data_IF_526139499786
#
_entry.id   IF_526139499786
#
_cell.length_a   1.000
_cell.length_b   1.000
_cell.length_c   1.000
_cell.angle_alpha   90.00
_cell.angle_beta   90.00
_cell.angle_gamma   90.00
#
_symmetry.space_group_name_H-M   'P 1'
#
loop_
_entity.id
_entity.type
_entity.pdbx_description
1 polymer ?
#
# COMPACT_ATOMS: atom_id res chain seq x y z
N UNK A 1 -5.36 -8.10 -11.55
CA UNK A 1 -4.91 -9.18 -10.65
C UNK A 1 -3.46 -8.68 -9.86
N UNK A 2 -3.36 -8.55 -8.44
CA UNK A 2 -2.22 -8.52 -7.74
C UNK A 2 -1.70 -9.32 -6.77
N UNK A 3 -0.69 -9.82 -6.22
CA UNK A 3 -0.50 -10.47 -4.71
C UNK A 3 0.38 -9.62 -4.26
N UNK A 4 0.04 -9.35 -3.29
CA UNK A 4 0.98 -9.23 -2.47
C UNK A 4 1.00 -10.13 -0.82
N UNK A 5 2.21 -10.13 -0.54
CA UNK A 5 2.41 -10.95 0.18
C UNK A 5 3.68 -10.48 1.77
N UNK A 6 2.94 -10.57 2.37
CA UNK A 6 4.02 -10.05 4.04
C UNK A 6 4.09 -11.41 5.07
N UNK A 7 5.13 -10.97 5.79
CA UNK A 7 5.29 -11.95 6.87
C UNK A 7 3.94 -12.80 7.86
N UNK A 8 3.77 -11.28 8.67
CA UNK A 8 2.59 -11.42 9.28
C UNK A 8 1.02 -11.40 8.92
N UNK A 9 0.77 -10.73 7.42
CA UNK A 9 -0.41 -10.51 6.72
C UNK A 9 -0.87 -11.60 6.15
N UNK A 10 0.37 -12.43 5.76
CA UNK A 10 -0.23 -13.93 4.83
C UNK A 10 0.16 -13.44 3.36
N UNK A 11 -0.18 -14.16 2.34
CA UNK A 11 -0.41 -13.59 1.42
C UNK A 11 -2.10 -13.19 0.96
N UNK A 12 -2.17 -11.82 0.20
CA UNK A 12 -3.37 -11.28 -0.03
C UNK A 12 -3.72 -10.98 -1.26
N UNK A 13 -4.84 -11.49 -2.02
CA UNK A 13 -5.25 -10.86 -3.29
C UNK A 13 -6.35 -10.25 -3.51
N UNK A 14 -5.93 -8.72 -4.80
CA UNK A 14 -6.85 -8.08 -5.21
C UNK A 14 -6.87 -7.80 -6.67
N UNK A 15 -8.20 -7.81 -7.32
CA UNK A 15 -8.50 -7.89 -8.75
C UNK A 15 -9.18 -6.84 -8.80
N UNK A 16 -8.99 -5.99 -9.95
CA UNK A 16 -10.34 -5.03 -10.68
C UNK A 16 -10.71 -5.59 -12.15
N UNK A 17 -11.30 -5.46 -12.29
CA UNK A 17 -12.42 -5.41 -13.61
C UNK A 17 -13.21 -4.47 -14.01
N UNK A 18 -13.88 -3.57 -14.78
CA UNK A 18 -14.40 -3.27 -15.33
C UNK A 18 -16.17 -3.27 -14.78
N UNK A 19 -16.49 -4.07 -13.73
CA UNK A 19 -17.55 -4.44 -13.03
C UNK A 19 -17.30 -4.33 -11.88
N UNK A 20 -16.32 -4.36 -11.88
CA UNK A 20 -16.27 -3.68 -9.96
C UNK A 20 -16.25 -1.97 -10.30
N UNK A 21 -16.82 -1.20 -9.49
CA UNK A 21 -16.92 0.02 -8.54
C UNK A 21 -15.06 0.59 -8.25
N UNK A 22 -14.80 1.25 -9.12
CA UNK A 22 -13.16 1.49 -8.95
C UNK A 22 -13.23 2.19 -7.22
N UNK A 23 -14.26 3.39 -7.42
CA UNK A 23 -14.08 4.85 -6.61
C UNK A 23 -14.63 3.83 -4.74
N UNK A 24 -15.20 2.62 -4.72
CA UNK A 24 -15.65 2.13 -3.49
C UNK A 24 -14.91 1.22 -3.33
N UNK A 25 -14.33 0.29 -3.72
CA UNK A 25 -13.58 -0.76 -3.62
C UNK A 25 -12.29 -0.66 -3.88
N UNK A 26 -11.78 0.27 -4.55
CA UNK A 26 -9.93 0.38 -4.65
C UNK A 26 -10.11 1.76 -4.12
N UNK A 27 -10.39 2.88 -4.70
CA UNK A 27 -9.92 3.84 -5.05
C UNK A 27 -10.18 4.63 -3.32
N UNK A 28 -10.92 4.00 -1.97
CA UNK A 28 -10.62 4.18 -1.15
C UNK A 28 -9.32 3.83 -0.35
N UNK A 29 -8.73 2.54 -0.84
CA UNK A 29 -7.78 1.87 0.17
C UNK A 29 -6.74 2.42 0.16
N UNK A 30 -6.15 2.61 1.83
CA UNK A 30 -5.23 3.65 2.36
C UNK A 30 -4.02 2.91 2.33
N UNK A 31 -3.16 3.79 1.65
CA UNK A 31 -1.47 3.36 1.89
C UNK A 31 -0.68 2.51 3.02
N UNK A 32 -0.27 1.40 2.98
CA UNK A 32 0.40 1.25 3.96
C UNK A 32 2.01 1.47 4.15
N UNK A 33 2.48 1.28 5.20
CA UNK A 33 4.23 1.71 5.76
C UNK A 33 4.25 0.30 6.73
N UNK A 34 5.59 0.13 6.50
CA UNK A 34 5.90 -1.11 7.86
C UNK A 34 6.38 -0.29 9.15
N UNK A 35 6.54 -0.84 10.04
CA UNK A 35 6.56 0.46 11.25
C UNK A 35 7.99 0.58 11.72
N UNK A 36 8.74 -0.45 11.03
CA UNK A 36 10.69 -0.23 10.88
C UNK A 36 10.96 1.06 10.15
N UNK A 37 9.91 1.31 9.21
CA UNK A 37 10.23 2.27 8.36
C UNK A 37 9.71 3.91 8.60
N UNK A 38 9.10 3.57 9.54
CA UNK A 38 8.52 5.11 10.12
C UNK A 38 9.59 6.08 10.33
N UNK A 39 10.28 5.75 11.50
CA UNK A 39 11.37 6.38 11.82
C UNK A 39 12.50 7.01 10.53
N UNK A 40 12.47 6.09 9.85
CA UNK A 40 13.62 6.71 8.68
C UNK A 40 12.83 7.81 7.58
N UNK A 41 11.36 7.50 7.74
CA UNK A 41 10.21 8.28 6.67
C UNK A 41 10.48 9.49 7.76
N UNK A 42 10.26 9.42 8.72
CA UNK A 42 9.95 10.67 9.31
C UNK A 42 11.20 11.95 9.17
N UNK A 43 12.21 11.13 9.97
CA UNK A 43 13.02 11.62 9.48
C UNK A 43 13.80 12.59 8.87
N UNK A 44 13.60 12.12 7.23
CA UNK A 44 13.88 12.37 6.01
C UNK A 44 12.48 13.14 5.87
N UNK A 45 11.82 13.71 6.51
CA UNK A 45 10.60 14.64 5.67
C UNK A 45 9.99 14.12 4.84
N UNK A 46 9.86 12.60 4.88
CA UNK A 46 8.56 12.06 3.68
C UNK A 46 7.36 11.61 4.19
N UNK A 47 7.16 12.00 5.11
CA UNK A 47 5.99 11.74 5.75
C UNK A 47 4.96 13.12 5.92
N UNK A 48 4.75 13.45 4.83
CA UNK A 48 4.49 14.88 4.76
C UNK A 48 2.81 14.43 4.82
N UNK A 49 1.66 14.55 5.47
CA UNK A 49 0.56 14.37 5.61
C UNK A 49 0.19 13.32 6.17
N UNK A 50 1.48 12.11 6.12
CA UNK A 50 0.95 10.75 6.75
C UNK A 50 0.45 10.96 8.90
N UNK A 51 -0.83 10.30 8.53
CA UNK A 51 -1.24 10.32 9.91
C UNK A 51 -1.24 8.48 10.08
N UNK A 52 -1.48 8.31 11.15
CA UNK A 52 -2.30 6.34 11.60
C UNK A 52 -3.38 6.34 11.26
N UNK A 53 -4.27 7.38 11.09
CA UNK A 53 -6.09 7.09 10.45
C UNK A 53 -6.09 7.12 9.55
N UNK A 54 -4.81 7.63 8.20
CA UNK A 54 -5.03 7.48 7.07
C UNK A 54 -4.11 6.76 6.12
N UNK A 55 -2.81 5.99 7.47
CA UNK A 55 -2.30 5.05 6.40
C UNK A 55 -2.28 3.77 7.66
N UNK A 56 -2.25 2.86 6.98
CA UNK A 56 -2.08 1.42 7.59
C UNK A 56 -0.52 0.87 8.01
N UNK A 57 -0.14 0.63 9.58
CA UNK A 57 1.17 0.52 10.24
C UNK A 57 1.07 -0.81 10.28
N UNK A 58 2.10 -1.51 9.46
CA UNK A 58 2.18 -3.04 9.54
C UNK A 58 3.61 -3.39 10.45
N UNK A 59 3.41 -4.39 11.29
CA UNK A 59 4.48 -4.83 12.41
C UNK A 59 4.94 -6.02 11.56
N UNK A 60 5.62 -5.76 11.25
CA UNK A 60 6.70 -7.38 10.55
C UNK A 60 7.43 -7.96 11.60
N UNK A 61 7.39 -7.30 12.66
CA UNK A 61 8.79 -7.40 13.75
C UNK A 61 8.52 -7.90 14.78
N UNK A 62 8.83 -7.78 16.07
CA UNK A 62 8.61 -7.92 17.24
C UNK A 62 9.60 -6.66 17.71
N UNK A 63 8.28 -5.36 17.93
CA UNK A 63 8.58 -3.94 18.42
C UNK A 63 8.17 -4.26 19.97
N UNK A 64 9.32 -3.52 20.68
CA UNK A 64 8.79 -3.26 22.52
C UNK A 64 7.64 -2.44 22.74
N UNK A 65 7.54 -1.83 23.49
CA UNK A 65 6.07 -1.29 24.49
C UNK A 65 7.05 0.27 24.13
N UNK A 66 7.91 0.57 24.40
CA UNK A 66 8.61 1.99 23.92
C UNK A 66 9.09 2.60 22.91
N UNK A 67 8.85 1.96 22.20
CA UNK A 67 9.28 1.87 20.41
C UNK A 67 7.42 2.40 20.10
N UNK A 68 6.87 1.72 20.24
CA UNK A 68 5.24 1.35 20.73
C UNK A 68 4.87 3.17 20.73
N UNK A 69 5.26 2.85 22.19
CA UNK A 69 5.08 4.63 22.71
C UNK A 69 5.07 5.47 22.12
N UNK A 70 6.43 5.72 21.62
CA UNK A 70 7.48 6.79 21.09
C UNK A 70 6.27 7.05 19.87
N UNK A 71 6.11 5.89 18.97
CA UNK A 71 4.93 6.16 17.63
C UNK A 71 3.98 6.95 18.22
N UNK A 72 3.34 6.57 19.24
CA UNK A 72 1.92 7.19 19.70
C UNK A 72 2.46 8.50 19.85
N UNK A 73 3.66 9.04 20.40
CA UNK A 73 4.32 10.46 20.52
C UNK A 73 4.22 11.10 19.63
N UNK A 74 5.05 10.56 18.44
CA UNK A 74 5.48 11.17 17.26
C UNK A 74 4.34 11.28 16.49
N UNK A 75 3.06 10.84 16.31
CA UNK A 75 1.59 11.17 15.83
C UNK A 75 0.49 11.56 16.84
N UNK A 76 0.65 12.21 18.09
CA UNK A 76 0.06 12.84 18.85
C UNK A 76 -1.26 12.04 18.66
N UNK A 77 -1.07 10.43 19.45
CA UNK A 77 -2.76 9.86 19.49
C UNK A 77 -1.92 9.15 20.92
N UNK A 78 -3.14 8.51 21.38
CA UNK A 78 -3.28 7.85 22.22
C UNK A 78 -2.20 6.84 22.76
N UNK A 79 -2.07 5.91 23.48
CA UNK A 79 -1.17 4.58 23.68
C UNK A 79 -1.57 3.85 22.80
N UNK A 80 -1.16 3.58 21.49
CA UNK A 80 -1.13 2.43 21.10
C UNK A 80 -0.83 0.90 21.35
N UNK A 81 -0.83 0.05 20.78
CA UNK A 81 -0.95 -1.36 21.05
C UNK A 81 -0.88 -2.20 19.41
N UNK A 82 0.52 -3.40 19.53
CA UNK A 82 -0.10 -3.98 18.33
C UNK A 82 -0.64 -5.26 18.54
N UNK A 83 -1.70 -5.48 17.54
CA UNK A 83 -2.42 -6.36 17.36
C UNK A 83 -2.00 -7.74 17.02
N UNK A 84 -2.41 -9.01 17.63
CA UNK A 84 -1.62 -10.33 17.13
C UNK A 84 -1.86 -10.12 15.36
N UNK A 85 -2.25 -9.88 15.06
CA UNK A 85 -3.03 -9.43 13.40
C UNK A 85 -1.74 -9.01 12.64
N UNK A 86 -1.31 -7.77 13.25
CA UNK A 86 0.46 -7.49 13.51
C UNK A 86 -0.22 -5.79 12.44
N UNK A 87 -1.17 -5.55 12.84
CA UNK A 87 -1.74 -3.90 12.60
C UNK A 87 -1.63 -3.39 14.25
N UNK A 88 -1.96 -2.03 14.16
CA UNK A 88 -1.96 -1.30 15.19
C UNK A 88 -3.45 -1.24 16.05
N UNK A 89 -3.62 -1.22 17.28
CA UNK A 89 -4.82 -1.09 17.91
C UNK A 89 -5.74 0.11 17.38
N UNK A 90 -5.68 1.00 16.83
CA UNK A 90 -6.59 1.86 16.24
C UNK A 90 -6.93 1.38 14.98
N UNK A 91 -6.64 0.61 14.41
CA UNK A 91 -6.47 0.27 12.89
C UNK A 91 -8.31 -0.23 12.97
N UNK A 92 -9.30 0.46 12.01
CA UNK A 92 -9.94 -0.34 11.28
C UNK A 92 -10.00 -0.40 9.69
N UNK A 93 -9.99 -1.95 9.53
CA UNK A 93 -9.65 -2.01 8.24
C UNK A 93 -10.93 -1.82 7.26
N UNK A 94 -11.08 -1.19 6.30
CA UNK A 94 -12.27 -0.81 5.15
C UNK A 94 -12.37 -2.41 4.44
N UNK A 95 -11.29 -3.30 4.00
CA UNK A 95 -11.26 -4.80 3.37
C UNK A 95 -10.57 -4.95 4.62
N UNK A 96 -10.51 -6.73 4.46
CA UNK A 96 -9.55 -7.47 5.00
C UNK A 96 -8.34 -7.90 4.20
N UNK A 97 -8.32 -7.56 2.61
CA UNK A 97 -7.24 -6.89 1.90
C UNK A 97 -6.80 -5.65 1.63
N UNK A 98 -7.23 -5.08 2.41
CA UNK A 98 -6.78 -3.91 1.80
C UNK A 98 -6.02 -3.09 1.65
N UNK A 99 -4.71 -3.92 1.93
CA UNK A 99 -2.88 -3.29 1.33
C UNK A 99 -3.08 -4.21 0.14
N UNK A 100 -3.26 -5.35 -0.14
CA UNK A 100 -3.63 -5.55 -1.55
C UNK A 100 -4.17 -5.19 -3.14
N UNK A 101 -5.57 -4.27 -2.59
CA UNK A 101 -6.56 -3.31 -2.63
C UNK A 101 -5.45 -1.97 -3.06
N UNK A 102 -4.74 -1.39 -2.56
CA UNK A 102 -4.19 -0.18 -2.37
C UNK A 102 -2.68 -0.44 -3.22
N UNK A 103 -2.14 -1.77 -3.59
CA UNK A 103 -1.22 -1.92 -4.29
C UNK A 103 -2.02 -2.17 -5.81
N UNK A 104 -3.11 -2.86 -5.93
CA UNK A 104 -3.41 -2.56 -7.35
C UNK A 104 -4.04 -1.17 -7.30
N UNK A 105 -4.20 -0.30 -6.40
CA UNK A 105 -4.96 1.33 -6.78
C UNK A 105 -3.39 1.97 -7.58
N UNK A 106 -1.99 1.56 -6.74
CA UNK A 106 -0.97 2.09 -7.14
C UNK A 106 -0.63 1.71 -8.89
N UNK A 107 -0.38 0.10 -8.97
CA UNK A 107 -0.22 -0.31 -10.28
C UNK A 107 -1.08 0.17 -11.08
N UNK A 108 -3.07 0.54 -11.17
CA UNK A 108 -3.30 0.59 -11.87
C UNK A 108 -2.94 2.38 -12.56
N UNK A 109 -2.63 3.36 -11.44
CA UNK A 109 -2.26 4.63 -11.37
C UNK A 109 -0.79 4.39 -12.18
N UNK A 110 0.04 3.66 -11.74
CA UNK A 110 1.21 3.96 -12.21
C UNK A 110 1.35 3.38 -14.15
N UNK A 111 0.09 2.67 -14.77
CA UNK A 111 0.04 1.85 -15.75
C UNK A 111 -0.08 3.27 -16.59
N UNK A 112 -0.78 3.87 -16.30
CA UNK A 112 -1.61 5.33 -16.66
C UNK A 112 -0.23 6.29 -17.74
N UNK A 113 1.04 5.77 -16.71
CA UNK A 113 2.42 6.61 -17.45
C UNK A 113 2.56 6.09 -18.94
N UNK A 114 1.98 4.87 -19.55
CA UNK A 114 1.87 4.78 -20.95
C UNK A 114 1.27 5.47 -21.67
N UNK A 115 0.70 6.40 -21.41
CA UNK A 115 0.03 7.57 -21.96
C UNK A 115 -1.44 7.49 -22.28
N UNK A 116 -1.99 6.32 -22.04
CA UNK A 116 -3.40 6.17 -21.95
C UNK A 116 -3.71 4.91 -21.57
N UNK A 117 -5.05 4.42 -21.63
CA UNK A 117 -5.97 2.83 -21.18
C UNK A 117 -5.42 2.00 -21.86
N UNK A 118 -5.09 0.94 -21.31
CA UNK A 118 -4.44 -0.01 -21.74
C UNK A 118 -6.22 -1.41 -21.49
N UNK A 119 -6.81 -1.85 -22.89
CA UNK A 119 -7.30 -3.18 -22.95
C UNK A 119 -6.17 -4.18 -22.60
N UNK A 120 -5.58 -4.77 -21.49
CA UNK A 120 -5.40 -6.39 -21.15
C UNK A 120 -5.67 -6.44 -20.18
N UNK A 121 -5.07 -7.54 -20.04
CA UNK A 121 -5.16 -8.15 -18.55
C UNK A 121 -4.01 -8.27 -17.73
N UNK A 122 -3.57 -7.91 -16.73
CA UNK A 122 -2.54 -7.09 -16.62
C UNK A 122 -2.17 -8.68 -15.18
N UNK A 123 -1.19 -9.26 -14.69
CA UNK A 123 -0.75 -9.95 -13.74
C UNK A 123 0.43 -9.11 -13.33
N UNK A 124 0.42 -9.09 -11.35
CA UNK A 124 1.85 -8.40 -11.01
C UNK A 124 2.01 -9.10 -10.01
N UNK A 125 3.54 -9.73 -9.81
CA UNK A 125 4.25 -10.58 -8.50
C UNK A 125 4.48 -9.51 -8.31
N UNK A 126 4.83 -8.94 -6.91
CA UNK A 126 5.75 -8.34 -5.95
C UNK A 126 5.49 -6.59 -7.04
N UNK A 127 4.61 -6.32 -6.64
CA UNK A 127 4.28 -4.93 -7.80
C UNK A 127 4.52 -4.30 -6.69
N UNK A 128 5.71 -2.85 -7.01
CA UNK A 128 5.32 -1.16 -6.28
C UNK A 128 5.89 -0.63 -7.41
N UNK A 129 6.01 1.20 -7.43
CA UNK A 129 6.25 2.09 -8.31
C UNK A 129 7.35 2.26 -9.10
N UNK A 130 9.06 1.64 -8.58
CA UNK A 130 9.69 0.91 -9.17
C UNK A 130 9.35 0.58 -10.78
N UNK A 131 9.06 -0.97 -10.58
CA UNK A 131 8.64 -1.98 -11.73
C UNK A 131 7.61 -1.87 -12.65
N UNK A 132 6.30 -0.67 -11.66
CA UNK A 132 5.26 -0.59 -12.69
C UNK A 132 5.44 0.62 -13.49
N UNK A 133 6.22 1.94 -13.13
CA UNK A 133 6.75 2.69 -13.73
C UNK A 133 7.54 1.82 -14.98
N UNK A 134 8.47 1.08 -14.86
CA UNK A 134 9.24 0.63 -15.76
C UNK A 134 8.59 -0.28 -16.61
N UNK A 135 7.54 -1.17 -16.37
CA UNK A 135 6.52 -1.23 -17.21
C UNK A 135 6.11 -0.66 -18.24
N UNK A 136 5.85 0.52 -17.48
CA UNK A 136 4.98 1.51 -18.47
C UNK A 136 5.23 2.02 -19.22
N UNK A 137 6.80 2.31 -19.42
CA UNK A 137 7.78 2.86 -20.00
C UNK A 137 8.01 1.95 -21.15
N UNK A 138 8.40 1.19 -20.70
CA UNK A 138 8.26 -0.32 -21.87
C UNK A 138 6.64 -0.28 -23.00
N UNK A 139 5.94 -0.36 -22.32
CA UNK A 139 4.39 -0.61 -23.23
C UNK A 139 4.31 0.84 -23.89
N UNK A 140 4.50 2.16 -23.10
CA UNK A 140 4.93 2.94 -23.91
C UNK A 140 5.31 3.26 -25.13
N UNK A 141 6.27 2.52 -25.43
CA UNK A 141 7.74 2.66 -26.37
C UNK A 141 7.14 1.75 -26.88
N UNK A 142 6.03 0.43 -26.75
CA UNK A 142 5.59 -0.31 -27.87
C UNK A 142 4.58 0.27 -28.36
N UNK A 143 4.33 0.89 -27.86
CA UNK A 143 2.66 1.62 -27.98
C UNK A 143 2.86 3.08 -29.63
N UNK A 144 4.72 3.38 -29.19
CA UNK A 144 4.99 4.72 -30.30
C UNK A 144 5.43 3.91 -31.36
N UNK A 145 5.77 2.68 -31.65
CA UNK A 145 6.56 1.99 -32.91
C UNK A 145 4.91 1.03 -33.63
N UNK A 146 3.80 1.25 -33.21
CA UNK A 146 2.53 0.80 -33.54
C UNK A 146 1.88 1.62 -34.37
#
# INVERSE_FOLDING_TARGET
KIDFNSRVLGVQHAQWNPSVVYPEEIGICRTFVFFHEIEFLFNNNLVKGGDVDNAIVIVEHPVTDEQVQRMSQLFDVPALKVREDGYLSNLVLRFPNECARHKLLDLIGDLRLCGGFLKAKVTAEKAGHGINTTAAKQVRAMLSRA
#
